data_IF_215901176619
#
_entry.id   IF_215901176619
#
_cell.length_a   1.000
_cell.length_b   1.000
_cell.length_c   1.000
_cell.angle_alpha   90.00
_cell.angle_beta   90.00
_cell.angle_gamma   90.00
#
_symmetry.space_group_name_H-M   'P 1'
#
loop_
_entity.id
_entity.type
_entity.pdbx_description
1 polymer ?
#
# COMPACT_ATOMS: atom_id res chain seq x y z
N UNK A 1 12.78 2.77 1.00
CA UNK A 1 11.19 2.16 1.29
C UNK A 1 11.28 0.82 0.45
N UNK A 2 11.57 0.41 -1.13
CA UNK A 2 11.52 -1.00 -1.11
C UNK A 2 11.64 -2.20 -0.37
N UNK A 3 13.54 -2.06 0.10
CA UNK A 3 13.83 -2.53 1.26
C UNK A 3 13.10 -2.70 2.55
N UNK A 4 13.07 -1.69 2.69
CA UNK A 4 12.21 -1.50 4.12
C UNK A 4 11.01 -2.63 3.97
N UNK A 5 10.48 -2.04 2.50
CA UNK A 5 9.06 -3.47 2.61
C UNK A 5 9.16 -4.48 2.53
N UNK A 6 10.41 -5.21 1.99
CA UNK A 6 11.05 -6.23 1.94
C UNK A 6 11.55 -6.90 3.14
N UNK A 7 12.26 -6.21 3.78
CA UNK A 7 12.32 -6.67 5.46
C UNK A 7 11.38 -7.24 6.38
N UNK A 8 10.39 -5.92 5.98
CA UNK A 8 9.09 -6.36 6.93
C UNK A 8 8.23 -7.23 6.44
N UNK A 9 8.23 -7.55 5.26
CA UNK A 9 7.36 -8.60 4.56
C UNK A 9 8.06 -9.28 3.46
N UNK A 10 9.05 -10.37 3.96
CA UNK A 10 9.78 -10.59 2.74
C UNK A 10 9.18 -12.26 1.98
N UNK A 11 8.00 -12.50 2.02
CA UNK A 11 6.95 -13.44 1.64
C UNK A 11 6.01 -12.63 0.56
N UNK A 12 6.45 -11.09 0.73
CA UNK A 12 4.99 -10.48 -0.14
C UNK A 12 5.52 -9.88 -1.61
N UNK A 13 4.79 -10.15 -2.61
CA UNK A 13 4.95 -9.20 -3.30
C UNK A 13 4.88 -7.61 -3.85
N UNK A 14 6.17 -7.35 -3.60
CA UNK A 14 6.17 -5.50 -4.16
C UNK A 14 6.44 -5.00 -4.98
N UNK A 15 5.40 -3.98 -5.48
CA UNK A 15 5.80 -3.48 -6.76
C UNK A 15 5.96 -1.74 -6.52
N UNK A 16 6.93 -1.03 -7.20
CA UNK A 16 6.93 0.19 -6.47
C UNK A 16 6.69 1.29 -8.11
N UNK A 17 5.90 1.79 -8.27
CA UNK A 17 5.26 2.87 -9.23
C UNK A 17 5.46 4.15 -9.19
N UNK A 18 6.51 4.69 -9.31
CA UNK A 18 7.09 6.04 -9.20
C UNK A 18 5.57 6.70 -10.17
N UNK A 19 5.14 8.21 -9.99
CA UNK A 19 3.98 8.43 -10.66
C UNK A 19 3.58 9.80 -10.33
N UNK A 20 4.40 10.94 -10.90
CA UNK A 20 4.26 12.51 -10.93
C UNK A 20 4.70 12.80 -9.47
N UNK A 21 3.71 12.97 -8.10
CA UNK A 21 4.49 13.56 -6.65
C UNK A 21 3.93 12.31 -5.74
N UNK A 22 3.91 11.41 -6.55
CA UNK A 22 3.67 10.18 -5.45
C UNK A 22 4.29 8.91 -5.92
N UNK A 23 4.27 7.80 -5.15
CA UNK A 23 4.66 6.72 -5.10
C UNK A 23 3.66 5.66 -4.96
N UNK A 24 3.16 4.45 -5.68
CA UNK A 24 2.26 3.34 -5.80
C UNK A 24 3.32 2.66 -5.30
N UNK A 25 2.48 1.55 -4.07
CA UNK A 25 2.98 0.56 -3.95
C UNK A 25 1.77 -0.42 -3.91
N UNK A 26 2.49 -1.68 -5.17
CA UNK A 26 1.15 -2.45 -5.40
C UNK A 26 1.79 -3.57 -4.45
N UNK A 27 1.04 -4.38 -3.19
CA UNK A 27 1.93 -5.28 -2.64
C UNK A 27 0.59 -6.85 -2.48
N UNK A 28 1.27 -7.82 -2.48
CA UNK A 28 0.47 -8.93 -2.38
C UNK A 28 0.42 -9.69 -1.58
N UNK A 29 0.29 -10.25 -0.50
CA UNK A 29 0.22 -11.14 0.59
C UNK A 29 0.95 -12.97 0.25
N UNK A 30 1.17 -13.08 -1.28
CA UNK A 30 1.54 -14.10 -1.85
C UNK A 30 0.15 -14.94 -1.95
N UNK A 31 -1.25 -14.44 -1.42
CA UNK A 31 -2.56 -15.24 -1.10
C UNK A 31 -3.66 -14.38 -1.75
N UNK A 32 -4.11 -14.16 -1.43
CA UNK A 32 -6.00 -13.50 -1.44
C UNK A 32 -5.68 -11.75 -1.57
N UNK A 33 -4.71 -11.28 -0.58
CA UNK A 33 -4.86 -9.86 -0.28
C UNK A 33 -4.25 -9.09 -1.50
N UNK A 34 -4.53 -8.15 -1.57
CA UNK A 34 -4.20 -7.16 -2.66
C UNK A 34 -4.06 -5.85 -1.77
N UNK A 35 -3.21 -4.77 -1.85
CA UNK A 35 -3.03 -3.67 -1.86
C UNK A 35 -2.52 -2.45 -2.70
N UNK A 36 -3.05 -1.93 -2.75
CA UNK A 36 -2.33 -0.50 -2.94
C UNK A 36 -2.03 0.51 -1.68
N UNK A 37 -0.67 0.89 -1.87
CA UNK A 37 -0.58 2.13 -0.96
C UNK A 37 0.33 3.33 -1.94
N UNK A 38 -0.81 4.21 -1.47
CA UNK A 38 -0.08 5.63 -2.58
C UNK A 38 0.43 6.16 -0.92
N UNK A 39 2.12 7.19 -1.35
CA UNK A 39 2.86 7.47 -0.65
C UNK A 39 3.07 9.23 -1.35
N UNK A 40 2.30 10.19 -0.59
CA UNK A 40 2.48 11.12 -1.20
C UNK A 40 3.36 12.01 -0.31
N UNK A 41 4.56 12.91 -0.93
CA UNK A 41 5.41 14.20 -0.11
C UNK A 41 4.54 14.98 0.43
N UNK A 42 3.59 15.13 0.31
CA UNK A 42 2.48 16.54 0.93
C UNK A 42 1.54 16.09 1.73
N UNK A 43 0.90 14.96 1.31
CA UNK A 43 -0.81 14.52 1.79
C UNK A 43 -0.53 13.27 2.56
N UNK A 44 0.56 12.90 3.06
CA UNK A 44 0.54 11.67 3.82
C UNK A 44 0.63 10.26 2.85
N UNK A 45 -0.11 8.97 3.77
CA UNK A 45 -0.17 8.11 2.98
C UNK A 45 -1.19 7.32 2.50
N UNK A 46 -2.50 6.87 1.78
CA UNK A 46 -3.61 6.23 1.88
C UNK A 46 -3.22 4.71 1.19
N UNK A 47 -4.25 4.22 1.72
CA UNK A 47 -4.59 2.35 1.12
C UNK A 47 -6.02 2.23 1.25
N UNK A 48 -5.13 1.58 -0.20
CA UNK A 48 -6.46 0.63 -0.92
C UNK A 48 -6.48 -0.97 -1.10
N UNK A 49 -7.69 -1.45 -0.18
CA UNK A 49 -7.86 -3.07 -0.49
C UNK A 49 -8.47 -3.29 -1.74
N UNK A 50 -7.55 -3.81 -2.18
CA UNK A 50 -8.12 -4.75 -3.75
C UNK A 50 -8.76 -5.80 -3.46
N UNK A 51 -10.28 -5.78 -2.98
CA UNK A 51 -11.09 -6.70 -3.27
C UNK A 51 -11.48 -7.79 -4.18
N UNK A 52 -11.57 -7.12 -5.34
CA UNK A 52 -12.00 -7.90 -6.78
C UNK A 52 -11.18 -6.40 -7.93
N UNK A 53 -10.92 -7.33 -8.70
CA UNK A 53 -9.94 -6.98 -10.15
C UNK A 53 -10.96 -6.54 -11.42
N UNK A 54 -12.00 -5.39 -10.58
CA UNK A 54 -12.69 -5.51 -12.10
C UNK A 54 -13.30 -3.46 -11.63
N UNK A 55 -12.27 -2.66 -12.69
CA UNK A 55 -12.67 -1.69 -12.17
C UNK A 55 -11.19 -0.71 -11.10
N UNK A 56 -10.95 -0.20 -11.80
CA UNK A 56 -9.74 0.73 -11.09
C UNK A 56 -10.95 2.14 -10.70
N UNK A 57 -11.36 1.98 -9.70
CA UNK A 57 -12.08 2.99 -8.94
C UNK A 57 -10.73 3.94 -8.45
N UNK A 58 -10.59 5.01 -8.59
CA UNK A 58 -9.56 6.56 -8.11
C UNK A 58 -10.29 7.29 -7.18
N UNK A 59 -11.63 7.03 -6.75
CA UNK A 59 -12.63 8.19 -6.07
C UNK A 59 -12.69 8.03 -4.36
N UNK A 60 -11.06 7.31 -3.86
CA UNK A 60 -10.84 7.24 -2.46
C UNK A 60 -10.03 6.08 -2.24
N UNK A 61 -9.43 6.29 -1.16
CA UNK A 61 -8.33 4.99 -0.07
C UNK A 61 -9.21 4.46 0.92
N UNK A 62 -9.54 3.31 1.11
CA UNK A 62 -10.32 2.67 2.14
C UNK A 62 -9.56 3.20 3.58
N UNK A 63 -8.81 3.93 3.89
CA UNK A 63 -7.86 4.12 4.87
C UNK A 63 -6.32 5.27 4.33
N UNK A 64 -6.92 6.39 5.30
CA UNK A 64 -5.63 7.47 5.23
C UNK A 64 -4.78 7.67 6.27
N UNK A 65 -3.43 8.20 6.38
CA UNK A 65 -2.40 7.97 7.44
C UNK A 65 -1.56 8.93 7.33
N UNK A 66 -1.09 9.65 8.43
CA UNK A 66 0.14 10.78 8.26
C UNK A 66 1.55 9.94 7.74
N UNK A 67 1.67 8.62 7.77
CA UNK A 67 2.98 8.35 7.46
C UNK A 67 3.33 7.23 7.11
N UNK A 68 4.08 6.37 6.04
CA UNK A 68 4.39 5.03 6.20
C UNK A 68 4.27 4.23 7.13
N UNK A 69 5.01 4.86 8.37
CA UNK A 69 4.93 3.72 9.43
C UNK A 69 3.79 3.45 10.14
N UNK A 70 2.83 4.63 10.09
CA UNK A 70 1.50 4.16 10.49
C UNK A 70 0.87 3.36 9.97
N UNK A 71 1.09 3.72 8.65
CA UNK A 71 0.26 2.68 7.48
C UNK A 71 0.83 1.35 7.93
N UNK A 72 2.10 1.08 7.37
CA UNK A 72 2.66 -0.24 8.38
C UNK A 72 2.21 -1.06 9.79
N UNK A 73 2.42 0.10 10.91
CA UNK A 73 1.10 -0.29 11.98
C UNK A 73 0.28 -1.26 12.26
N UNK A 74 -0.97 -0.36 10.62
CA UNK A 74 -2.14 -0.57 10.85
C UNK A 74 -2.28 -2.07 9.87
N UNK A 75 -1.41 -2.30 9.41
CA UNK A 75 -1.47 -3.51 8.27
C UNK A 75 -1.03 -5.10 9.23
N UNK A 76 -0.06 -4.56 9.85
CA UNK A 76 0.55 -5.86 10.63
C UNK A 76 -0.75 -5.94 12.01
N UNK A 77 -1.82 -4.97 12.51
CA UNK A 77 -2.68 -5.22 13.52
C UNK A 77 -4.01 -5.58 12.63
N UNK A 78 -4.45 -5.34 11.61
CA UNK A 78 -5.76 -5.71 10.64
C UNK A 78 -5.58 -6.40 9.94
N UNK A 79 -4.77 -6.83 9.21
CA UNK A 79 -4.67 -7.63 8.09
C UNK A 79 -3.54 -9.03 7.94
N UNK A 80 -2.52 -8.56 8.74
CA UNK A 80 -1.64 -9.91 9.23
C UNK A 80 -1.85 -10.78 10.26
#
# INVERSE_FOLDING_TARGET
MKELLLNRYPSWNIYLEPSGECIWVSVNDNHLNYFEIQVTNNDGVGITRRKVTIGIDFSGHDEAFKSLEETLNYLDRNIL
#
